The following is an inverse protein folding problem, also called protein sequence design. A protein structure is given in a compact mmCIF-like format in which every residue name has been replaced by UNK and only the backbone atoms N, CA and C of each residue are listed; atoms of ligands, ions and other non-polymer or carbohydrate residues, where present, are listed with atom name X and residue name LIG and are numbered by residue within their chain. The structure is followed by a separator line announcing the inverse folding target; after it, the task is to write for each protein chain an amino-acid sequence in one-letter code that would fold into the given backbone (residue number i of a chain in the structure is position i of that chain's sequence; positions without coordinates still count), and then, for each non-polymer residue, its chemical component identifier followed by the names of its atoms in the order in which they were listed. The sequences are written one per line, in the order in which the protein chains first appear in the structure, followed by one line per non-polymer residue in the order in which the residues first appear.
data_IF_397073972686
#
_entry.id   IF_397073972686
#
_cell.length_a   1.000
_cell.length_b   1.000
_cell.length_c   1.000
_cell.angle_alpha   90.00
_cell.angle_beta   90.00
_cell.angle_gamma   90.00
#
_symmetry.space_group_name_H-M   'P 1'
#
loop_
_entity.id
_entity.type
_entity.pdbx_description
1 polymer ?
#
# COMPACT_ATOMS: atom_id res chain seq x y z
N UNK A 1 -7.94 -12.79 0.79
CA UNK A 1 -8.32 -13.40 1.94
C UNK A 1 -7.00 -12.87 2.47
N UNK A 2 -6.79 -13.00 3.88
CA UNK A 2 -5.74 -12.45 4.72
C UNK A 2 -4.52 -13.33 5.01
N UNK A 3 -3.55 -13.72 4.51
CA UNK A 3 -2.78 -14.82 4.45
C UNK A 3 -1.70 -14.66 5.95
N UNK A 4 -1.05 -15.22 5.90
CA UNK A 4 -0.57 -15.36 7.61
C UNK A 4 1.29 -14.74 7.32
N UNK A 5 1.70 -14.46 5.80
CA UNK A 5 2.64 -13.69 5.68
C UNK A 5 2.28 -12.56 5.95
N UNK A 6 0.91 -12.06 4.89
CA UNK A 6 0.51 -10.61 4.51
C UNK A 6 0.52 -10.30 6.19
N UNK A 7 -0.26 -10.53 7.22
CA UNK A 7 -0.45 -10.67 8.49
C UNK A 7 0.89 -9.89 9.28
N UNK A 8 1.65 -10.83 9.20
CA UNK A 8 3.31 -10.66 10.02
C UNK A 8 3.93 -9.34 8.90
N UNK A 9 4.09 -9.13 7.74
CA UNK A 9 4.34 -7.87 6.82
C UNK A 9 3.73 -6.93 7.09
N UNK A 10 2.38 -6.57 6.98
CA UNK A 10 1.45 -5.54 7.29
C UNK A 10 1.91 -5.17 8.83
N UNK A 11 1.98 -5.75 9.92
CA UNK A 11 2.05 -5.62 11.44
C UNK A 11 3.67 -5.27 11.73
N UNK A 12 5.15 -5.20 11.04
CA UNK A 12 6.38 -4.77 10.27
C UNK A 12 6.08 -3.70 10.24
N UNK A 13 5.38 -3.52 9.28
CA UNK A 13 5.57 -2.16 8.13
C UNK A 13 4.90 -0.63 9.03
N UNK A 14 3.98 -1.13 10.20
CA UNK A 14 3.15 -0.11 11.23
C UNK A 14 4.22 -0.46 12.69
N UNK A 15 5.05 -0.70 12.68
CA UNK A 15 6.14 -1.02 13.39
C UNK A 15 4.86 -2.16 14.86
N UNK A 16 3.98 -2.48 14.63
CA UNK A 16 3.08 -3.24 15.76
C UNK A 16 3.41 -4.31 16.32
N UNK A 17 3.69 -4.56 17.67
CA UNK A 17 3.71 -6.08 18.50
C UNK A 17 2.15 -6.66 17.97
N UNK A 18 2.38 -7.97 18.36
CA UNK A 18 1.43 -8.67 18.82
C UNK A 18 0.24 -8.59 19.55
N UNK A 19 0.67 -7.55 20.14
CA UNK A 19 0.25 -7.14 21.45
C UNK A 19 -0.86 -5.70 20.86
N UNK A 20 -0.25 -4.93 20.14
CA UNK A 20 -0.65 -3.40 19.48
C UNK A 20 -2.20 -4.57 18.77
N UNK A 21 -1.44 -5.27 17.20
CA UNK A 21 -2.68 -5.71 16.91
C UNK A 21 -3.95 -6.27 17.42
N UNK A 22 -3.93 -6.90 18.51
CA UNK A 22 -4.92 -8.02 19.46
C UNK A 22 -5.11 -6.43 20.03
N UNK A 23 -4.96 -5.44 20.59
CA UNK A 23 -6.22 -4.34 21.06
C UNK A 23 -6.81 -3.51 19.87
N UNK A 24 -5.95 -3.37 18.95
CA UNK A 24 -6.89 -3.11 17.77
C UNK A 24 -7.84 -3.71 17.01
N UNK A 25 -7.57 -5.11 16.90
CA UNK A 25 -8.51 -5.51 15.99
C UNK A 25 -9.58 -6.60 16.94
N UNK A 26 -9.56 -6.38 18.44
CA UNK A 26 -10.23 -7.00 19.42
C UNK A 26 -10.08 -8.48 19.83
N UNK A 27 -9.23 -9.22 18.97
CA UNK A 27 -8.87 -10.61 18.66
C UNK A 27 -7.40 -10.78 19.35
N UNK A 28 -7.92 -12.00 20.07
CA UNK A 28 -7.02 -12.39 21.50
C UNK A 28 -5.54 -12.29 20.53
N UNK A 29 -3.93 -12.36 21.39
CA UNK A 29 -2.86 -12.15 21.33
C UNK A 29 -2.36 -13.78 20.60
N UNK A 30 -3.47 -14.99 21.67
CA UNK A 30 -2.87 -16.00 21.41
C UNK A 30 -3.50 -16.70 19.71
N UNK A 31 -4.54 -16.20 19.30
CA UNK A 31 -5.38 -16.04 18.28
C UNK A 31 -4.44 -15.91 16.96
N UNK A 32 -3.75 -14.61 17.04
CA UNK A 32 -2.78 -13.85 16.37
C UNK A 32 -1.88 -14.32 16.63
N UNK A 33 -0.98 -15.20 17.15
CA UNK A 33 0.14 -15.75 17.26
C UNK A 33 0.27 -16.91 16.48
N UNK A 34 -0.88 -17.78 16.89
CA UNK A 34 -1.51 -19.17 15.74
C UNK A 34 -1.59 -18.84 14.75
N UNK A 35 -2.67 -17.80 14.12
CA UNK A 35 -2.29 -17.54 13.16
C UNK A 35 -1.18 -17.04 12.04
N UNK A 36 -0.65 -16.56 12.70
CA UNK A 36 0.79 -15.80 12.54
C UNK A 36 2.06 -17.26 11.94
N UNK A 37 1.53 -17.92 13.02
CA UNK A 37 2.50 -19.31 12.58
C UNK A 37 2.08 -19.90 11.62
N UNK A 38 0.60 -20.15 11.66
CA UNK A 38 0.14 -21.35 10.70
C UNK A 38 -0.47 -22.43 11.09
N UNK A 39 -0.59 -22.07 12.39
CA UNK A 39 -0.94 -23.18 13.57
C UNK A 39 -2.49 -23.10 13.68
N UNK A 40 -3.02 -22.28 13.51
CA UNK A 40 -4.82 -21.96 13.65
C UNK A 40 -4.86 -21.19 12.63
N UNK A 41 -6.28 -21.54 12.00
CA UNK A 41 -6.92 -21.08 10.53
C UNK A 41 -8.32 -20.02 11.34
N UNK A 42 -8.03 -19.06 12.04
CA UNK A 42 -9.56 -18.00 12.27
C UNK A 42 -10.75 -18.59 10.98
N UNK A 43 -11.94 -17.54 11.78
CA UNK A 43 -12.56 -18.00 10.61
C UNK A 43 -12.66 -16.13 9.82
N UNK A 44 -13.27 -16.56 8.99
CA UNK A 44 -13.32 -15.32 7.67
C UNK A 44 -13.76 -14.05 8.34
N UNK A 45 -14.53 -14.19 9.69
CA UNK A 45 -15.07 -12.88 10.39
C UNK A 45 -13.77 -12.32 11.14
N UNK A 46 -12.95 -13.40 11.70
CA UNK A 46 -11.41 -12.88 12.55
C UNK A 46 -10.61 -12.44 11.72
N UNK A 47 -10.36 -12.41 10.41
CA UNK A 47 -9.58 -12.77 9.67
C UNK A 47 -10.26 -10.98 8.87
N UNK A 48 -10.84 -10.65 8.88
CA UNK A 48 -11.78 -9.24 8.69
C UNK A 48 -11.47 -8.07 9.79
N UNK A 49 -11.52 -8.70 11.04
CA UNK A 49 -11.14 -7.65 12.01
C UNK A 49 -9.84 -7.33 11.95
N UNK A 50 -9.38 -8.22 11.64
CA UNK A 50 -7.57 -8.07 11.46
C UNK A 50 -6.95 -7.34 10.35
N UNK A 51 -7.89 -7.73 9.62
CA UNK A 51 -7.45 -6.97 8.25
C UNK A 51 -7.55 -5.62 8.22
N UNK A 52 -8.98 -5.08 8.54
CA UNK A 52 -9.65 -3.70 9.11
C UNK A 52 -8.90 -3.37 9.73
N UNK A 53 -8.42 -4.01 11.05
CA UNK A 53 -7.81 -3.48 12.10
C UNK A 53 -5.98 -2.49 11.34
N UNK A 54 -5.47 -3.25 10.96
CA UNK A 54 -4.01 -2.74 9.80
C UNK A 54 -4.60 -1.67 8.92
N UNK A 55 -5.80 -1.95 8.31
CA UNK A 55 -6.07 -1.01 7.42
C UNK A 55 -6.67 0.00 8.18
N UNK A 56 -7.38 0.03 8.90
CA UNK A 56 -7.39 1.44 9.81
C UNK A 56 -6.18 2.62 10.39
N UNK A 57 -5.13 1.44 10.63
CA UNK A 57 -3.59 1.70 10.56
C UNK A 57 -2.69 2.35 9.62
N UNK A 58 -3.64 2.28 8.50
CA UNK A 58 -2.54 2.84 7.12
C UNK A 58 -1.77 1.66 6.54
N UNK A 59 -2.50 0.44 6.44
CA UNK A 59 -1.63 -0.89 5.60
C UNK A 59 -2.58 -1.13 4.65
N UNK A 60 -2.33 -1.15 3.34
CA UNK A 60 -3.23 -1.55 2.38
C UNK A 60 -2.47 -3.08 1.89
N UNK A 61 -3.49 -3.69 1.82
CA UNK A 61 -3.64 -5.22 0.74
C UNK A 61 -3.37 -5.65 -0.27
N UNK A 62 -2.62 -6.01 -1.03
CA UNK A 62 -2.56 -6.49 -2.26
C UNK A 62 -3.02 -8.04 -2.47
N UNK A 63 -3.79 -8.05 -3.37
CA UNK A 63 -4.32 -9.24 -4.04
C UNK A 63 -3.31 -9.67 -4.65
N UNK A 64 -3.29 -10.78 -5.10
CA UNK A 64 -2.16 -11.68 -6.38
C UNK A 64 -3.03 -10.86 -7.75
N UNK A 65 -1.96 -9.68 -8.44
CA UNK A 65 -2.55 -9.35 -9.78
C UNK A 65 -1.23 -9.55 -10.77
N UNK A 66 -1.12 -10.90 -11.28
CA UNK A 66 0.06 -11.04 -11.78
C UNK A 66 1.67 -10.96 -11.30
N UNK A 67 1.52 -10.51 -9.89
CA UNK A 67 3.09 -10.97 -8.98
C UNK A 67 1.85 -11.69 -7.77
N UNK A 68 3.06 -11.80 -6.58
CA UNK A 68 2.15 -12.56 -5.22
C UNK A 68 1.52 -11.35 -4.74
N UNK A 69 0.66 -12.01 -3.70
CA UNK A 69 0.11 -10.97 -3.29
C UNK A 69 0.78 -10.50 -2.06
N UNK A 70 0.76 -9.24 -1.27
CA UNK A 70 1.52 -7.84 -0.94
C UNK A 70 0.94 -7.32 0.02
N UNK A 71 1.53 -6.70 0.62
CA UNK A 71 1.32 -5.23 1.86
C UNK A 71 2.23 -4.11 1.67
N UNK A 72 1.39 -2.87 1.88
CA UNK A 72 2.30 -1.49 1.37
C UNK A 72 1.61 -0.55 2.66
N UNK A 73 2.17 0.31 2.94
CA UNK A 73 1.39 1.16 3.56
C UNK A 73 0.73 2.21 2.76
N UNK A 74 -0.38 3.19 3.21
CA UNK A 74 -1.27 3.56 2.64
C UNK A 74 -0.54 4.90 2.20
N UNK A 75 -1.48 5.80 1.12
CA UNK A 75 -0.64 7.38 0.60
C UNK A 75 -1.34 8.11 1.91
N UNK A 76 -0.32 8.95 2.74
CA UNK A 76 -0.62 10.15 3.72
C UNK A 76 -1.58 10.77 2.99
N UNK A 77 -2.78 10.97 3.43
CA UNK A 77 -4.17 11.90 3.18
C UNK A 77 -3.62 13.06 2.09
N UNK A 78 -2.25 13.72 2.83
CA UNK A 78 -1.58 15.04 2.03
C UNK A 78 -0.85 15.41 0.87
N UNK A 79 -0.47 14.25 0.77
CA UNK A 79 0.26 13.70 -0.01
C UNK A 79 -0.17 13.89 -2.02
N UNK A 80 -0.63 15.56 -1.84
CA UNK A 80 -0.48 16.36 -2.84
C UNK A 80 0.73 16.40 -3.23
N UNK A 81 1.59 15.81 -4.85
CA UNK A 81 2.67 16.44 -4.56
C UNK A 81 2.34 17.26 -5.36
N UNK A 82 2.40 18.78 -4.85
CA UNK A 82 2.43 20.17 -5.37
C UNK A 82 3.47 19.44 -6.83
N UNK A 83 3.18 19.16 -8.17
CA UNK A 83 3.47 19.22 -9.10
C UNK A 83 2.50 20.45 -9.68
N UNK A 84 3.95 21.96 -9.91
CA UNK A 84 3.74 22.84 -10.24
C UNK A 84 4.23 22.55 -11.71
N UNK A 85 2.71 22.30 -12.64
CA UNK A 85 2.91 21.93 -13.80
C UNK A 85 3.40 22.62 -15.02
N UNK A 86 3.79 24.30 -13.92
CA UNK A 86 4.26 25.42 -14.90
C UNK A 86 6.13 25.00 -14.95
N UNK A 87 6.57 24.12 -14.06
CA UNK A 87 8.09 23.49 -14.36
C UNK A 87 8.63 22.41 -15.30
N UNK A 88 7.40 21.86 -16.19
CA UNK A 88 7.51 20.88 -16.68
C UNK A 88 7.70 21.52 -18.15
N UNK A 89 8.87 21.92 -18.57
CA UNK A 89 8.76 22.56 -19.42
C UNK A 89 10.38 21.41 -20.09
N UNK A 90 10.43 20.40 -20.60
CA UNK A 90 11.46 19.43 -20.80
C UNK A 90 12.58 19.84 -21.77
N UNK A 91 11.68 20.52 -22.88
CA UNK A 91 12.76 21.33 -23.95
C UNK A 91 12.68 21.86 -24.39
N UNK A 92 12.89 23.98 -23.94
CA UNK A 92 12.91 24.76 -24.48
C UNK A 92 13.69 24.47 -26.17
N UNK A 93 14.53 23.94 -26.22
CA UNK A 93 15.47 24.34 -27.32
C UNK A 93 14.46 23.72 -28.42
N UNK A 94 13.61 22.84 -28.27
CA UNK A 94 13.14 23.07 -29.86
C UNK A 94 11.48 23.85 -29.81
N UNK A 95 11.39 24.89 -29.43
CA UNK A 95 10.70 25.82 -29.80
C UNK A 95 10.77 26.90 -30.54
N UNK A 96 12.44 26.85 -31.21
CA UNK A 96 12.35 27.91 -32.48
C UNK A 96 12.45 26.87 -33.84
N UNK A 97 11.04 26.80 -34.37
CA UNK A 97 11.41 26.84 -35.70
C UNK A 97 12.26 26.96 -36.60
N UNK A 98 13.27 26.69 -36.67
CA UNK A 98 14.35 27.57 -37.69
C UNK A 98 14.26 27.09 -38.88
N UNK A 99 13.18 26.61 -39.45
CA UNK A 99 12.15 26.59 -40.61
C UNK A 99 12.65 27.84 -41.82
N UNK A 100 12.75 28.43 -42.17
CA UNK A 100 12.09 29.39 -43.21
C UNK A 100 10.81 29.48 -43.51
N UNK A 101 9.93 30.01 -43.66
CA UNK A 101 9.04 30.00 -44.36
C UNK A 101 8.80 29.89 -45.85
N UNK A 102 8.76 28.86 -46.66
CA UNK A 102 8.91 28.75 -47.94
C UNK A 102 9.86 28.09 -48.69
N UNK A 103 9.46 26.64 -48.66
CA UNK A 103 10.03 25.79 -49.47
C UNK A 103 9.19 24.35 -50.23
N UNK A 104 7.95 24.90 -50.17
CA UNK A 104 7.00 23.95 -50.38
C UNK A 104 6.96 23.82 -51.74
N UNK A 105 7.77 22.41 -52.75
CA UNK A 105 7.76 22.62 -53.79
C UNK A 105 7.15 21.32 -54.44
#
# INVERSE_FOLDING_TARGET
MLSPAQCRAARALIAWSKQDLSAASQITKATIAGFEAGRLSPDERTLRHIKRAMEDAGVLFIAENGGGAGVRLAKPASASIDTDETETVQYEEYLKNDAPPGAGG
#
